data_IF_039491888791
#
_entry.id   IF_039491888791
#
_cell.length_a   1.000
_cell.length_b   1.000
_cell.length_c   1.000
_cell.angle_alpha   90.00
_cell.angle_beta   90.00
_cell.angle_gamma   90.00
#
_symmetry.space_group_name_H-M   'P 1'
#
loop_
_entity.id
_entity.type
_entity.pdbx_description
1 polymer ?
#
# COMPACT_ATOMS: atom_id res chain seq x y z
N UNK A 1 28.26 -15.23 -19.41
CA UNK A 1 28.60 -13.84 -19.66
C UNK A 1 27.07 -12.45 -19.61
N UNK A 2 27.28 -12.10 -18.59
CA UNK A 2 26.62 -11.19 -18.42
C UNK A 2 26.58 -9.71 -19.27
N UNK A 3 27.75 -9.27 -19.25
CA UNK A 3 28.24 -8.21 -20.01
C UNK A 3 28.29 -8.01 -21.42
N UNK A 4 27.71 -8.81 -22.37
CA UNK A 4 27.04 -9.05 -23.64
C UNK A 4 25.79 -8.65 -23.85
N UNK A 5 25.21 -9.10 -22.58
CA UNK A 5 23.60 -8.44 -22.70
C UNK A 5 23.24 -6.89 -22.56
N UNK A 6 22.60 -6.04 -23.93
CA UNK A 6 22.14 -4.81 -23.18
C UNK A 6 21.37 -4.94 -21.31
N UNK A 7 21.81 -3.64 -21.50
CA UNK A 7 21.98 -3.16 -19.35
C UNK A 7 20.06 -3.72 -19.07
N UNK A 8 18.85 -3.34 -20.13
CA UNK A 8 17.50 -3.56 -19.66
C UNK A 8 17.08 -5.06 -19.72
N UNK A 9 18.32 -6.39 -20.63
CA UNK A 9 17.78 -7.02 -20.77
C UNK A 9 18.02 -7.89 -19.45
N UNK A 10 19.45 -7.95 -18.94
CA UNK A 10 19.59 -8.40 -17.33
C UNK A 10 18.96 -7.82 -16.69
N UNK A 11 18.71 -6.34 -16.65
CA UNK A 11 17.42 -5.99 -15.43
C UNK A 11 15.99 -7.26 -15.53
N UNK A 12 15.57 -6.92 -16.47
CA UNK A 12 14.27 -7.80 -16.93
C UNK A 12 14.56 -9.36 -16.27
N UNK A 13 15.76 -9.71 -16.62
CA UNK A 13 15.98 -11.02 -16.28
C UNK A 13 15.80 -11.30 -14.60
N UNK A 14 16.55 -10.45 -13.87
CA UNK A 14 16.69 -10.28 -12.91
C UNK A 14 15.58 -9.93 -12.22
N UNK A 15 14.47 -8.92 -12.70
CA UNK A 15 13.29 -8.60 -12.18
C UNK A 15 12.24 -10.00 -12.10
N UNK A 16 12.59 -11.03 -12.34
CA UNK A 16 12.04 -12.75 -12.87
C UNK A 16 11.94 -13.40 -11.87
N UNK A 17 13.24 -12.61 -10.69
CA UNK A 17 13.90 -13.70 -9.74
C UNK A 17 13.30 -13.24 -8.76
N UNK A 18 13.26 -14.70 -7.17
CA UNK A 18 13.10 -13.95 -5.74
C UNK A 18 14.10 -13.37 -5.26
N UNK A 19 13.28 -12.99 -4.26
CA UNK A 19 14.36 -11.85 -3.44
C UNK A 19 15.61 -12.96 -2.84
N UNK A 20 15.27 -13.89 -2.63
CA UNK A 20 16.60 -14.64 -1.98
C UNK A 20 17.20 -14.94 -3.08
N UNK A 21 17.06 -15.31 -4.45
CA UNK A 21 18.14 -15.46 -5.75
C UNK A 21 18.28 -14.26 -6.02
N UNK A 22 17.97 -13.04 -5.79
CA UNK A 22 18.58 -11.48 -6.29
C UNK A 22 19.42 -11.48 -4.98
N UNK A 23 19.74 -12.04 -3.97
CA UNK A 23 20.43 -11.77 -2.68
C UNK A 23 21.85 -12.61 -2.58
N UNK A 24 21.14 -13.56 -3.76
CA UNK A 24 22.70 -15.16 -4.11
C UNK A 24 23.16 -14.64 -5.23
N UNK A 25 22.46 -13.59 -6.59
CA UNK A 25 23.35 -13.36 -7.94
C UNK A 25 24.39 -11.91 -7.12
N UNK A 26 23.73 -11.28 -6.43
CA UNK A 26 24.18 -9.88 -5.85
C UNK A 26 25.98 -10.65 -5.55
N UNK A 27 26.00 -11.69 -4.41
CA UNK A 27 27.32 -12.41 -4.12
C UNK A 27 28.41 -13.44 -5.51
N UNK A 28 27.61 -12.98 -6.83
CA UNK A 28 28.88 -14.01 -7.91
C UNK A 28 29.48 -12.92 -7.95
N UNK A 29 29.66 -12.00 -8.79
CA UNK A 29 30.20 -11.01 -9.58
C UNK A 29 30.25 -9.80 -9.00
N UNK A 30 31.12 -8.84 -9.15
CA UNK A 30 31.61 -7.40 -9.67
C UNK A 30 29.99 -6.40 -10.55
N UNK A 31 30.30 -7.51 -11.26
CA UNK A 31 28.96 -6.46 -12.53
C UNK A 31 27.38 -7.32 -11.70
N UNK A 32 27.34 -8.16 -11.69
CA UNK A 32 25.90 -8.31 -10.94
C UNK A 32 25.48 -7.89 -9.76
N UNK A 33 26.70 -8.13 -9.30
CA UNK A 33 26.78 -6.65 -8.08
C UNK A 33 26.18 -4.96 -8.36
N UNK A 34 26.83 -4.71 -9.60
CA UNK A 34 26.00 -3.31 -10.26
C UNK A 34 24.82 -3.27 -10.01
N UNK A 35 24.45 -4.59 -11.42
CA UNK A 35 22.42 -4.38 -11.46
C UNK A 35 22.11 -4.84 -10.43
N UNK A 36 22.73 -5.08 -9.46
CA UNK A 36 21.71 -5.28 -8.01
C UNK A 36 21.23 -4.16 -6.88
N UNK A 37 22.27 -3.26 -7.80
CA UNK A 37 22.39 -2.11 -6.68
C UNK A 37 21.35 -0.79 -7.54
N UNK A 38 20.89 -1.40 -8.77
CA UNK A 38 20.08 -0.03 -9.55
C UNK A 38 18.26 -0.07 -8.46
N UNK A 39 18.13 0.28 -8.30
CA UNK A 39 16.46 0.95 -7.40
C UNK A 39 15.39 0.95 -8.43
N UNK A 40 15.21 0.58 -9.60
CA UNK A 40 14.23 0.54 -10.17
C UNK A 40 13.84 -0.90 -9.96
N UNK A 41 15.08 -2.00 -10.00
CA UNK A 41 15.04 -3.08 -9.91
C UNK A 41 14.53 -3.80 -8.67
N UNK A 42 14.68 -3.16 -7.17
CA UNK A 42 14.13 -2.82 -6.10
C UNK A 42 12.84 -2.67 -5.90
N UNK A 43 12.36 -1.76 -6.35
CA UNK A 43 11.31 -0.70 -6.13
C UNK A 43 10.17 -1.91 -7.39
N UNK A 44 10.51 -2.43 -8.21
CA UNK A 44 9.82 -3.52 -8.98
C UNK A 44 9.45 -4.48 -8.68
N UNK A 45 10.21 -5.07 -7.54
CA UNK A 45 10.70 -6.26 -6.61
C UNK A 45 9.29 -6.23 -5.70
N UNK A 46 9.30 -4.56 -4.95
CA UNK A 46 8.74 -4.49 -3.48
C UNK A 46 7.75 -4.53 -4.27
N UNK A 47 7.02 -4.23 -4.97
CA UNK A 47 5.82 -3.67 -6.21
C UNK A 47 5.01 -5.16 -6.01
N UNK A 48 5.82 -6.07 -6.76
CA UNK A 48 5.05 -7.67 -6.75
C UNK A 48 4.86 -7.95 -4.93
N UNK A 49 5.70 -7.76 -4.47
CA UNK A 49 5.39 -8.54 -3.08
C UNK A 49 4.47 -7.59 -2.18
N UNK A 50 4.16 -6.27 -2.51
CA UNK A 50 3.07 -5.43 -1.57
C UNK A 50 1.72 -5.73 -2.78
N UNK A 51 1.99 -6.41 -3.60
CA UNK A 51 0.82 -6.72 -4.81
C UNK A 51 0.34 -4.88 -5.25
N UNK A 52 0.77 -3.86 -5.04
CA UNK A 52 0.47 -2.34 -5.49
C UNK A 52 0.96 -2.53 -6.78
N UNK A 53 0.33 -1.22 -7.72
CA UNK A 53 0.73 -1.11 -8.75
C UNK A 53 1.78 0.01 -8.63
N UNK A 54 3.20 -0.24 -9.77
CA UNK A 54 4.17 0.50 -9.37
C UNK A 54 4.10 2.02 -9.41
N UNK A 55 3.20 3.13 -10.28
CA UNK A 55 3.18 4.43 -9.30
C UNK A 55 2.94 5.15 -7.88
N UNK A 56 2.35 3.70 -6.95
CA UNK A 56 2.13 4.36 -5.94
C UNK A 56 3.50 3.89 -4.71
N UNK A 57 4.63 3.05 -4.96
CA UNK A 57 5.85 2.93 -4.90
C UNK A 57 6.65 3.79 -4.35
N UNK A 58 6.36 4.80 -5.56
CA UNK A 58 7.48 5.81 -6.02
C UNK A 58 6.72 7.14 -4.93
N UNK A 59 5.52 7.28 -4.56
CA UNK A 59 4.82 7.88 -4.08
C UNK A 59 5.10 7.86 -2.07
N UNK A 60 5.24 7.23 -1.75
CA UNK A 60 6.09 6.64 -0.36
C UNK A 60 6.74 7.74 -0.17
N UNK A 61 6.78 8.92 0.47
CA UNK A 61 7.70 9.79 1.03
C UNK A 61 8.30 9.29 1.45
N UNK A 62 9.99 9.46 1.22
CA UNK A 62 10.91 9.30 1.39
C UNK A 62 11.12 9.27 3.31
N UNK A 63 10.39 10.18 3.60
CA UNK A 63 10.89 10.92 5.14
C UNK A 63 9.55 9.69 6.14
N UNK A 64 8.64 8.74 5.46
CA UNK A 64 8.06 8.21 6.15
C UNK A 64 8.79 6.75 5.86
N UNK A 65 9.56 6.64 5.18
CA UNK A 65 10.96 5.04 5.41
C UNK A 65 11.84 5.41 4.97
N UNK A 66 13.19 5.79 5.81
CA UNK A 66 13.92 6.18 5.68
C UNK A 66 15.39 4.92 5.42
N UNK A 67 14.60 3.71 5.10
CA UNK A 67 15.33 2.30 4.34
C UNK A 67 15.24 2.29 3.14
N UNK A 68 16.51 2.01 2.44
CA UNK A 68 16.69 2.16 1.27
C UNK A 68 15.34 0.91 0.54
N UNK A 69 14.91 0.87 -0.83
CA UNK A 69 14.37 -0.04 -1.64
C UNK A 69 14.76 -1.29 -1.72
N UNK A 70 16.05 -1.80 -1.49
CA UNK A 70 16.29 -3.12 -1.30
C UNK A 70 16.01 -3.31 -0.19
N UNK A 71 16.36 -2.71 1.00
CA UNK A 71 15.98 -3.03 2.18
C UNK A 71 14.71 -3.58 2.51
N UNK A 72 13.66 -2.56 2.15
CA UNK A 72 12.63 -2.91 1.98
C UNK A 72 11.57 -3.81 1.86
N UNK A 73 12.49 -4.13 -0.05
CA UNK A 73 12.21 -5.62 -0.49
C UNK A 73 12.63 -6.96 0.47
N UNK A 74 13.92 -6.69 0.63
CA UNK A 74 14.26 -7.90 2.05
C UNK A 74 13.38 -7.76 3.68
N UNK A 75 13.17 -6.87 3.76
CA UNK A 75 11.76 -6.88 4.65
C UNK A 75 10.73 -7.50 4.38
N UNK A 76 9.73 -6.93 3.22
CA UNK A 76 8.69 -7.41 2.77
C UNK A 76 8.96 -8.93 2.83
N UNK A 77 9.73 -9.70 1.37
CA UNK A 77 10.13 -10.96 1.57
C UNK A 77 10.19 -12.02 2.84
N UNK A 78 10.78 -11.29 3.96
CA UNK A 78 10.80 -11.72 4.92
C UNK A 78 9.34 -12.08 5.81
N UNK A 79 8.62 -10.99 5.77
CA UNK A 79 7.24 -11.09 5.95
C UNK A 79 6.31 -11.90 5.30
N UNK A 80 6.44 -11.71 4.00
CA UNK A 80 5.64 -12.23 2.98
C UNK A 80 5.91 -14.00 3.13
N UNK A 81 6.89 -14.21 3.02
CA UNK A 81 7.62 -15.72 3.76
C UNK A 81 7.01 -16.29 4.97
N UNK A 82 7.16 -15.47 6.41
CA UNK A 82 6.54 -15.70 7.42
C UNK A 82 4.81 -16.14 7.60
N UNK A 83 4.55 -15.22 6.58
CA UNK A 83 2.94 -14.53 6.48
C UNK A 83 2.39 -16.42 6.05
N UNK A 84 3.16 -16.79 4.99
CA UNK A 84 3.09 -18.53 4.25
C UNK A 84 3.38 -19.89 5.32
N UNK A 85 4.00 -18.94 6.08
CA UNK A 85 3.93 -20.24 7.42
C UNK A 85 2.93 -20.83 8.35
N UNK A 86 2.72 -21.93 7.93
CA UNK A 86 1.37 -22.19 8.39
C UNK A 86 1.21 -22.15 10.38
N UNK A 87 2.26 -21.79 10.74
CA UNK A 87 2.68 -22.10 12.23
C UNK A 87 3.14 -20.89 12.76
N UNK A 88 2.52 -19.13 12.21
CA UNK A 88 2.77 -18.18 12.48
C UNK A 88 2.40 -18.44 13.78
N UNK A 89 2.55 -17.87 14.76
CA UNK A 89 2.02 -17.44 16.26
C UNK A 89 2.36 -16.32 16.28
N UNK A 90 1.23 -15.41 16.78
CA UNK A 90 1.28 -14.01 17.15
C UNK A 90 1.91 -13.84 18.16
N UNK A 91 3.29 -12.80 18.02
CA UNK A 91 4.20 -12.58 19.35
C UNK A 91 3.35 -11.47 20.16
N UNK A 92 2.29 -10.58 19.58
CA UNK A 92 1.82 -9.90 20.41
C UNK A 92 0.36 -9.73 20.42
N UNK A 93 -0.29 -9.80 21.44
CA UNK A 93 -1.69 -9.76 21.25
C UNK A 93 -2.62 -8.28 21.96
N UNK A 94 -2.98 -7.29 21.36
CA UNK A 94 -3.06 -6.26 22.06
C UNK A 94 -5.11 -6.38 22.12
N UNK A 95 -5.51 -6.07 23.42
CA UNK A 95 -6.75 -6.05 23.77
C UNK A 95 -7.25 -4.99 23.57
N UNK A 96 -7.62 -3.84 23.11
CA UNK A 96 -8.55 -2.92 22.92
C UNK A 96 -9.47 -2.81 23.55
N UNK A 97 -9.91 -1.58 24.45
CA UNK A 97 -11.20 -1.36 25.05
C UNK A 97 -12.52 -1.10 24.11
N UNK A 98 -13.05 -2.32 23.87
CA UNK A 98 -14.48 -2.30 23.19
C UNK A 98 -15.19 -1.06 23.47
N UNK A 99 -15.34 0.27 22.72
CA UNK A 99 -15.86 1.17 23.00
C UNK A 99 -17.45 0.75 22.80
N UNK A 100 -18.63 0.86 23.39
CA UNK A 100 -19.75 0.31 23.71
C UNK A 100 -20.28 0.92 22.12
N UNK A 101 -21.12 -0.32 21.50
CA UNK A 101 -21.59 -0.06 20.20
C UNK A 101 -20.82 0.11 19.25
N UNK A 102 -19.62 -0.24 19.04
CA UNK A 102 -18.78 -0.85 18.36
C UNK A 102 -19.07 -1.52 16.77
N UNK A 103 -20.01 -0.89 15.81
CA UNK A 103 -20.47 -1.80 14.65
C UNK A 103 -19.21 -2.10 13.69
N UNK A 104 -18.46 -1.17 13.52
CA UNK A 104 -17.03 -1.93 12.45
C UNK A 104 -15.80 -1.30 13.37
N UNK A 105 -14.57 -1.58 12.45
CA UNK A 105 -12.99 -1.80 12.42
C UNK A 105 -11.92 -1.58 11.37
N UNK A 106 -11.65 -0.30 11.27
CA UNK A 106 -10.43 -0.36 9.84
C UNK A 106 -9.43 0.11 10.53
N UNK A 107 -8.14 -0.78 10.18
CA UNK A 107 -6.45 -0.73 10.41
C UNK A 107 -6.18 0.25 9.17
N UNK A 108 -5.55 1.75 9.47
CA UNK A 108 -5.49 2.34 8.71
C UNK A 108 -4.19 2.14 8.06
N UNK A 109 -3.67 1.98 6.92
CA UNK A 109 -2.42 2.41 6.16
C UNK A 109 -1.16 2.92 6.73
N UNK A 110 0.14 1.85 7.51
CA UNK A 110 0.85 2.23 8.28
C UNK A 110 0.63 1.26 9.23
N UNK A 111 -0.43 0.82 9.88
CA UNK A 111 -0.76 -0.19 10.92
C UNK A 111 -0.71 0.45 12.07
N UNK A 112 -0.46 1.67 12.26
CA UNK A 112 -0.48 2.78 13.67
C UNK A 112 -1.65 3.10 14.39
N UNK A 113 -2.18 2.89 13.41
CA UNK A 113 -3.80 4.05 13.53
C UNK A 113 -5.17 3.22 13.29
N UNK A 114 -6.28 3.17 13.84
CA UNK A 114 -7.38 2.23 13.88
C UNK A 114 -8.69 2.87 13.45
N UNK A 115 -9.67 3.17 12.67
CA UNK A 115 -10.64 3.87 12.74
C UNK A 115 -11.77 2.93 13.15
N UNK A 116 -12.92 3.33 14.40
CA UNK A 116 -14.08 2.87 14.92
C UNK A 116 -14.83 3.22 13.97
N UNK A 117 -16.11 2.71 13.66
CA UNK A 117 -17.46 3.26 13.72
C UNK A 117 -18.59 2.73 14.82
N UNK A 118 -19.00 3.48 15.53
CA UNK A 118 -20.07 3.27 16.57
C UNK A 118 -21.34 3.51 15.65
N UNK A 119 -22.44 2.85 16.66
CA UNK A 119 -23.56 2.78 15.77
C UNK A 119 -24.73 4.18 16.04
N UNK A 120 -23.84 4.94 16.81
CA UNK A 120 -24.53 6.41 16.64
C UNK A 120 -24.07 7.28 15.28
N UNK A 121 -23.57 6.06 14.48
CA UNK A 121 -22.74 6.70 13.38
C UNK A 121 -21.10 7.54 13.54
N UNK A 122 -20.82 7.52 14.81
CA UNK A 122 -19.69 8.64 15.42
C UNK A 122 -18.41 7.94 14.52
N UNK A 123 -17.49 8.66 14.19
CA UNK A 123 -16.13 8.04 13.70
C UNK A 123 -15.10 8.23 14.83
N UNK A 124 -14.23 7.56 15.39
CA UNK A 124 -13.06 7.61 16.39
C UNK A 124 -11.85 7.10 15.76
N UNK A 125 -10.89 7.85 15.49
CA UNK A 125 -9.34 7.79 15.15
C UNK A 125 -9.02 7.01 16.60
N UNK A 126 -8.31 6.13 16.90
CA UNK A 126 -7.11 5.86 17.72
C UNK A 126 -6.47 5.07 17.24
N UNK A 127 -4.95 5.51 18.32
CA UNK A 127 -3.70 4.83 17.74
C UNK A 127 -3.87 3.21 18.38
N UNK A 128 -2.68 2.34 18.12
CA UNK A 128 -3.25 0.74 17.87
C UNK A 128 -2.63 0.83 19.53
N UNK A 129 -1.48 1.76 19.56
CA UNK A 129 -0.71 1.35 21.38
C UNK A 129 -1.12 2.42 22.44
N UNK A 130 -2.49 3.46 21.90
CA UNK A 130 -3.20 3.95 22.73
C UNK A 130 -4.36 4.02 23.41
N UNK A 131 -4.42 4.61 24.86
CA UNK A 131 -5.69 4.03 25.86
C UNK A 131 -6.94 5.04 25.39
N UNK A 132 -6.46 5.74 24.63
CA UNK A 132 -7.43 7.02 24.39
C UNK A 132 -7.50 7.18 22.86
N UNK A 133 -8.99 7.63 22.25
CA UNK A 133 -8.84 8.14 21.18
C UNK A 133 -8.59 9.21 20.68
N UNK A 134 -7.70 9.55 19.71
CA UNK A 134 -6.56 10.50 19.30
C UNK A 134 -8.05 11.70 18.74
N UNK A 135 -8.97 11.25 18.13
CA UNK A 135 -9.86 12.21 17.42
C UNK A 135 -11.48 11.15 17.48
N UNK A 136 -11.79 12.23 17.28
CA UNK A 136 -13.73 11.40 17.37
C UNK A 136 -14.69 12.68 16.32
N UNK A 137 -15.13 11.96 15.26
CA UNK A 137 -15.87 12.79 14.53
C UNK A 137 -17.41 12.28 14.73
N UNK A 138 -18.21 13.10 15.00
CA UNK A 138 -19.59 13.01 15.40
C UNK A 138 -20.24 13.21 14.00
N UNK A 139 -20.35 12.17 13.13
CA UNK A 139 -21.32 11.88 11.87
C UNK A 139 -22.68 12.15 12.20
N UNK A 140 -23.20 13.13 12.22
CA UNK A 140 -24.54 13.66 11.82
C UNK A 140 -24.60 13.11 10.68
N UNK A 141 -24.58 12.43 10.14
CA UNK A 141 -24.68 12.11 8.46
C UNK A 141 -25.69 11.38 8.66
N UNK A 142 -27.05 11.72 8.38
CA UNK A 142 -28.24 10.97 8.14
C UNK A 142 -27.87 10.02 7.05
N UNK A 143 -28.29 8.72 6.95
CA UNK A 143 -27.46 7.62 6.39
C UNK A 143 -28.65 7.52 4.80
N UNK A 144 -29.30 8.44 4.40
CA UNK A 144 -30.44 8.56 3.39
C UNK A 144 -29.86 9.94 2.78
N UNK A 145 -28.75 10.45 2.77
CA UNK A 145 -27.82 11.58 2.38
C UNK A 145 -26.87 10.98 1.20
N UNK A 146 -26.79 9.61 1.69
CA UNK A 146 -25.71 9.15 0.94
C UNK A 146 -26.21 7.77 -0.42
N UNK A 147 -27.08 7.63 -1.14
CA UNK A 147 -27.95 7.73 -1.44
C UNK A 147 -28.32 8.22 -2.69
N UNK A 148 -28.34 9.41 -2.88
CA UNK A 148 -29.58 10.56 -3.53
C UNK A 148 -28.39 11.15 -4.94
N UNK A 149 -26.94 11.12 -4.79
CA UNK A 149 -25.98 11.45 -5.66
C UNK A 149 -25.23 10.38 -6.72
N UNK A 150 -26.28 10.12 -6.81
CA UNK A 150 -25.83 8.76 -7.93
C UNK A 150 -27.11 8.79 -9.04
N UNK A 151 -27.35 10.13 -9.25
CA UNK A 151 -28.22 10.05 -10.78
C UNK A 151 -28.58 11.71 -11.24
N UNK A 152 -27.50 12.47 -11.80
CA UNK A 152 -27.90 13.40 -12.56
C UNK A 152 -26.41 14.35 -13.15
N UNK A 153 -26.28 13.80 -14.37
CA UNK A 153 -25.51 14.16 -15.25
C UNK A 153 -26.61 13.47 -16.83
N UNK A 154 -27.85 14.01 -16.93
CA UNK A 154 -28.43 14.19 -18.16
C UNK A 154 -27.48 15.18 -18.76
N UNK A 155 -26.86 14.45 -20.11
CA UNK A 155 -25.78 15.46 -21.21
C UNK A 155 -26.67 16.40 -21.69
N UNK A 156 -26.78 17.96 -21.79
CA UNK A 156 -26.93 19.44 -22.34
C UNK A 156 -26.51 19.23 -23.78
N UNK A 157 -27.38 18.28 -24.86
CA UNK A 157 -27.00 18.17 -26.09
C UNK A 157 -27.43 20.17 -26.36
N UNK A 158 -26.21 20.69 -27.04
CA UNK A 158 -26.17 21.73 -27.52
C UNK A 158 -26.99 21.43 -28.62
N UNK A 159 -28.18 22.59 -29.15
CA UNK A 159 -28.64 22.48 -30.25
C UNK A 159 -27.82 24.06 -31.33
N UNK A 160 -27.51 24.00 -32.25
CA UNK A 160 -26.88 24.99 -33.19
C UNK A 160 -28.45 25.10 -34.07
N UNK A 161 -28.97 26.63 -34.30
CA UNK A 161 -29.78 27.01 -35.18
C UNK A 161 -28.89 28.82 -35.35
N UNK A 162 -28.60 28.08 -36.65
CA UNK A 162 -28.25 29.68 -37.61
C UNK A 162 -29.87 30.17 -37.76
N UNK A 163 -29.06 31.33 -37.86
CA UNK A 163 -30.33 32.64 -38.48
C UNK A 163 -29.78 33.90 -38.70
N UNK A 164 -29.31 33.97 -40.04
CA UNK A 164 -28.73 35.37 -41.05
C UNK A 164 -30.26 36.26 -40.93
N UNK A 165 -30.04 37.47 -41.08
CA UNK A 165 -29.98 38.31 -42.46
C UNK A 165 -29.02 39.04 -42.58
#
# INVERSE_FOLDING_TARGET
>A
MFGELPYELVLNILQGLPVKDLVNVRKTCKELYAFTEDRSLWNYVLSGLLSYPLPYTVRIEPSLWPQSSRQRALVASRVDEAWHDKNILPRHIHFLPSVLGLKDVLLLPGGEWLVSLLHDGTLQLQAVHGIAPAFQLATCMNPANLTSQRRSSSIGLMSMTSSIP
#
